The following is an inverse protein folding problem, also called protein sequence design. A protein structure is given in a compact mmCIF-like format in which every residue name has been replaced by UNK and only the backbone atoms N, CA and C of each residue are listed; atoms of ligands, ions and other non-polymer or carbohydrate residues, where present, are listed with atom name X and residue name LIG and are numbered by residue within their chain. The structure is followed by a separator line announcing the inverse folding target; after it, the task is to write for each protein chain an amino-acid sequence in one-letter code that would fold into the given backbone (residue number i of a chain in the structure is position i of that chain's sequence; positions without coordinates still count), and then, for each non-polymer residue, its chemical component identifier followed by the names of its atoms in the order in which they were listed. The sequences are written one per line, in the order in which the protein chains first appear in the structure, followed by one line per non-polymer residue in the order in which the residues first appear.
data_IF_119152162549
#
_entry.id   IF_119152162549
#
_cell.length_a   1.000
_cell.length_b   1.000
_cell.length_c   1.000
_cell.angle_alpha   90.00
_cell.angle_beta   90.00
_cell.angle_gamma   90.00
#
_symmetry.space_group_name_H-M   'P 1'
#
loop_
_entity.id
_entity.type
_entity.pdbx_description
1 polymer ?
#
# COMPACT_ATOMS: atom_id res chain seq x y z
N UNK A 1 -16.76 15.93 23.78
CA UNK A 1 -16.82 14.51 22.91
C UNK A 1 -15.84 14.62 21.50
N UNK A 2 -15.13 15.68 21.75
CA UNK A 2 -14.26 15.80 20.59
C UNK A 2 -12.77 14.93 20.53
N UNK A 3 -12.36 14.44 21.40
CA UNK A 3 -11.10 13.43 20.92
C UNK A 3 -11.35 12.20 20.22
N UNK A 4 -12.92 11.40 20.68
CA UNK A 4 -13.38 10.35 19.96
C UNK A 4 -13.60 10.37 17.77
N UNK A 5 -14.02 11.69 17.74
CA UNK A 5 -13.85 11.62 15.77
C UNK A 5 -12.69 12.35 15.74
N UNK A 6 -11.92 12.61 16.12
CA UNK A 6 -10.32 13.06 15.37
C UNK A 6 -10.02 11.98 15.59
N UNK A 7 -9.52 10.97 16.48
CA UNK A 7 -9.45 9.51 16.12
C UNK A 7 -10.39 8.80 15.63
N UNK A 8 -11.16 9.39 14.96
CA UNK A 8 -12.00 8.00 14.13
C UNK A 8 -11.98 8.83 12.71
N UNK A 9 -11.28 9.91 12.63
CA UNK A 9 -11.01 10.56 11.50
C UNK A 9 -9.63 10.19 11.08
N UNK A 10 -8.89 10.11 12.09
CA UNK A 10 -7.33 9.93 11.97
C UNK A 10 -7.11 8.34 11.22
N UNK A 11 -8.57 7.25 11.75
CA UNK A 11 -8.41 6.03 11.53
C UNK A 11 -8.94 6.15 9.83
N UNK A 12 -9.65 6.64 9.68
CA UNK A 12 -10.17 6.45 8.45
C UNK A 12 -9.30 6.83 7.35
N UNK A 13 -8.87 8.62 7.41
CA UNK A 13 -7.46 8.57 6.62
C UNK A 13 -6.45 7.58 6.54
N UNK A 14 -6.40 7.08 7.56
CA UNK A 14 -5.21 5.74 7.35
C UNK A 14 -5.46 4.85 6.83
N UNK A 15 -6.86 4.10 7.02
CA UNK A 15 -6.96 3.23 6.24
C UNK A 15 -7.58 3.79 4.80
N UNK A 16 -7.68 4.87 4.55
CA UNK A 16 -7.83 5.13 3.09
C UNK A 16 -6.17 4.94 2.26
N UNK A 17 -5.39 5.63 3.44
CA UNK A 17 -4.02 5.44 2.96
C UNK A 17 -3.40 4.46 2.58
N UNK A 18 -3.67 3.02 3.44
CA UNK A 18 -3.33 2.00 3.60
C UNK A 18 -3.99 1.23 1.95
N UNK A 19 -5.11 1.75 2.15
CA UNK A 19 -5.76 0.98 0.34
C UNK A 19 -5.56 1.57 -0.98
N UNK A 20 -4.64 2.65 -0.77
CA UNK A 20 -3.82 3.45 -1.85
C UNK A 20 -2.89 2.77 -2.31
N UNK A 21 -2.02 2.52 -0.91
CA UNK A 21 -0.81 1.96 -1.16
C UNK A 21 -0.46 0.61 -1.47
N UNK A 22 -2.10 -0.47 -1.09
CA UNK A 22 -1.80 -1.36 -1.78
C UNK A 22 -2.36 -1.45 -3.35
N UNK A 23 -2.92 -0.60 -3.49
CA UNK A 23 -3.28 -0.63 -5.18
C UNK A 23 -2.16 -0.01 -6.03
N UNK A 24 -1.13 0.81 -5.33
CA UNK A 24 0.03 1.10 -6.04
C UNK A 24 0.98 0.16 -6.10
N UNK A 25 1.11 -0.97 -5.02
CA UNK A 25 1.92 -2.35 -5.28
C UNK A 25 1.43 -2.96 -5.98
N UNK A 26 -0.13 -3.31 -5.81
CA UNK A 26 -0.71 -4.25 -7.38
C UNK A 26 -0.21 -3.46 -8.69
N UNK A 27 -0.30 -2.71 -9.07
CA UNK A 27 0.23 -1.57 -10.12
C UNK A 27 1.48 -1.70 -10.34
N UNK A 28 2.85 -1.18 -9.35
CA UNK A 28 3.69 -1.47 -9.84
C UNK A 28 4.30 -3.23 -9.71
N UNK A 29 4.01 -3.84 -8.99
CA UNK A 29 4.37 -5.60 -9.51
C UNK A 29 3.45 -6.11 -10.91
N UNK A 30 2.37 -5.72 -11.26
CA UNK A 30 1.82 -6.26 -12.47
C UNK A 30 3.25 -5.05 -13.46
N UNK A 31 3.58 -4.25 -13.58
CA UNK A 31 4.37 -3.47 -14.68
C UNK A 31 6.01 -4.08 -14.24
N UNK A 32 6.03 -4.30 -12.94
CA UNK A 32 7.29 -5.23 -12.69
C UNK A 32 7.53 -6.71 -14.22
N UNK A 33 6.37 -7.52 -13.71
CA UNK A 33 6.21 -8.55 -14.33
C UNK A 33 6.05 -8.46 -15.89
N UNK A 34 5.28 -7.26 -16.44
CA UNK A 34 5.21 -7.26 -18.04
C UNK A 34 6.45 -6.73 -18.29
N UNK A 35 7.50 -6.08 -17.68
CA UNK A 35 8.73 -5.83 -17.91
C UNK A 35 9.68 -7.19 -18.00
N UNK A 36 9.43 -7.77 -16.93
CA UNK A 36 10.44 -9.16 -16.96
C UNK A 36 10.17 -10.47 -17.99
N UNK A 37 8.41 -10.11 -18.29
CA UNK A 37 7.97 -11.08 -19.41
C UNK A 37 7.87 -10.93 -20.41
N UNK A 38 8.88 -9.65 -20.91
CA UNK A 38 9.16 -9.21 -22.30
C UNK A 38 10.93 -9.38 -22.07
N UNK A 39 11.37 -9.76 -21.28
CA UNK A 39 12.95 -9.90 -21.00
C UNK A 39 13.63 -8.63 -21.03
N UNK A 40 12.92 -7.78 -20.63
CA UNK A 40 13.27 -6.01 -20.31
C UNK A 40 13.82 -6.31 -19.01
N UNK A 41 15.03 -6.01 -18.47
CA UNK A 41 16.19 -5.80 -17.57
C UNK A 41 16.40 -4.26 -17.47
N UNK A 42 15.98 -3.08 -17.80
CA UNK A 42 16.57 -2.16 -17.91
C UNK A 42 16.70 -1.23 -16.61
N UNK A 43 16.66 -0.08 -16.69
CA UNK A 43 16.84 1.55 -15.53
C UNK A 43 15.27 1.32 -15.48
N UNK A 44 14.51 1.44 -16.41
CA UNK A 44 12.88 1.50 -15.95
C UNK A 44 12.55 0.65 -14.51
N UNK A 45 12.43 -1.05 -15.04
CA UNK A 45 12.45 -2.02 -14.17
C UNK A 45 13.00 -2.06 -12.95
N UNK A 46 14.19 -1.01 -13.13
CA UNK A 46 14.45 -0.95 -11.46
C UNK A 46 14.00 0.23 -10.94
N UNK A 47 13.53 1.09 -11.42
CA UNK A 47 12.59 2.42 -10.68
C UNK A 47 11.62 1.62 -10.57
N UNK A 48 10.78 1.07 -10.93
CA UNK A 48 9.50 0.26 -10.35
C UNK A 48 9.78 -0.68 -9.51
N UNK A 49 10.41 -1.16 -9.10
CA UNK A 49 11.11 -1.78 -7.86
C UNK A 49 11.46 -1.34 -6.89
N UNK A 50 12.27 -0.08 -7.55
CA UNK A 50 12.17 1.14 -6.30
C UNK A 50 10.89 1.45 -5.37
N UNK A 51 10.09 2.09 -6.45
CA UNK A 51 9.03 2.19 -5.92
C UNK A 51 7.97 1.43 -5.39
N UNK A 52 8.09 0.39 -5.80
CA UNK A 52 7.12 -0.42 -4.91
C UNK A 52 7.63 -1.08 -3.53
N UNK A 53 9.07 -1.12 -3.27
CA UNK A 53 9.71 -0.92 -2.14
C UNK A 53 9.77 0.07 -1.31
N UNK A 54 9.89 1.31 -1.59
CA UNK A 54 8.83 2.36 -0.99
C UNK A 54 7.92 2.82 -0.17
N UNK A 55 6.84 2.30 -0.87
CA UNK A 55 5.57 2.30 -1.20
C UNK A 55 4.88 1.25 0.04
N UNK A 56 5.85 -0.37 -0.13
CA UNK A 56 5.67 -1.46 0.95
C UNK A 56 6.14 -0.68 2.45
N UNK A 57 7.66 -0.04 2.18
CA UNK A 57 7.95 1.00 3.71
C UNK A 57 7.05 1.59 4.37
N UNK A 58 6.01 2.67 3.48
CA UNK A 58 5.18 3.08 3.94
C UNK A 58 4.03 2.52 4.28
N UNK A 59 3.31 1.54 3.69
CA UNK A 59 2.58 0.48 4.55
C UNK A 59 2.87 0.09 5.83
N UNK A 60 4.22 -0.70 5.80
CA UNK A 60 4.97 -0.92 7.21
C UNK A 60 4.34 0.05 8.19
N UNK A 61 4.90 1.27 8.19
CA UNK A 61 4.77 2.31 8.79
C UNK A 61 3.66 2.55 9.28
N UNK A 62 2.92 2.91 8.53
CA UNK A 62 1.53 2.83 8.72
C UNK A 62 0.50 2.05 9.51
N UNK A 63 1.04 0.68 9.24
CA UNK A 63 0.31 -1.08 10.47
C UNK A 63 1.37 -0.76 11.40
N UNK A 64 2.57 -0.46 11.41
CA UNK A 64 3.76 -0.47 12.92
C UNK A 64 2.61 0.26 13.75
N UNK A 65 2.12 1.03 13.47
CA UNK A 65 1.36 2.38 14.15
C UNK A 65 0.88 2.02 15.22
N UNK A 66 1.25 2.20 17.02
CA UNK A 66 0.77 1.33 17.99
C UNK A 66 -0.59 1.42 18.52
N UNK A 67 -1.74 1.88 17.72
CA UNK A 67 -2.91 2.06 18.07
C UNK A 67 -4.11 1.40 17.47
N UNK A 68 -4.08 0.65 16.43
CA UNK A 68 -4.76 -0.06 15.72
C UNK A 68 -4.94 -1.89 15.20
N UNK A 69 -6.20 -2.36 16.28
CA UNK A 69 -6.36 -3.52 15.70
C UNK A 69 -6.77 -3.42 14.53
N UNK A 70 -6.26 -3.29 13.08
CA UNK A 70 -7.06 -3.12 12.09
C UNK A 70 -7.67 -4.43 11.15
N UNK A 71 -8.76 -4.13 11.76
CA UNK A 71 -9.43 -5.58 11.00
C UNK A 71 -9.79 -5.33 9.97
N UNK A 72 -8.54 -5.81 8.94
CA UNK A 72 -8.88 -5.97 7.79
C UNK A 72 -9.96 -7.18 7.16
N UNK A 73 -10.52 -6.32 6.29
CA UNK A 73 -11.88 -7.73 5.86
C UNK A 73 -11.25 -7.43 4.64
N UNK A 74 -10.43 -8.47 3.69
CA UNK A 74 -10.50 -8.55 2.50
C UNK A 74 -11.93 -9.27 1.79
N UNK A 75 -12.95 -8.31 1.49
CA UNK A 75 -14.57 -9.16 1.10
C UNK A 75 -13.51 -9.58 -0.04
N UNK A 76 -13.79 -10.98 -0.20
CA UNK A 76 -13.42 -11.81 -1.31
C UNK A 76 -14.82 -11.60 -2.22
N UNK A 77 -14.09 -10.65 -3.31
CA UNK A 77 -14.77 -10.54 -4.26
C UNK A 77 -14.94 -11.91 -5.68
N UNK A 78 -16.27 -12.66 -5.23
CA UNK A 78 -16.95 -13.83 -6.03
C UNK A 78 -17.38 -13.49 -6.89
#
# INVERSE_FOLDING_TARGET
MEGINELQLANEQRAAAVAKLFQLIEMDTEIINLYRANGVDDEHLMQYVNLRNENLKKLSQLLDAPKLGIHLSFGNAA
#
